data_IF_378326062338
#
_entry.id   IF_378326062338
#
_cell.length_a   1.000
_cell.length_b   1.000
_cell.length_c   1.000
_cell.angle_alpha   90.00
_cell.angle_beta   90.00
_cell.angle_gamma   90.00
#
_symmetry.space_group_name_H-M   'P 1'
#
loop_
_entity.id
_entity.type
_entity.pdbx_description
1 polymer ?
#
# COMPACT_ATOMS: atom_id res chain seq x y z
N UNK A 1 -0.63 1.37 -20.29
CA UNK A 1 -0.58 1.10 -18.97
C UNK A 1 -0.29 -0.32 -18.58
N UNK A 2 0.62 0.46 -17.14
CA UNK A 2 1.83 -1.11 -16.99
C UNK A 2 0.87 -1.87 -17.27
N UNK A 3 -0.70 -2.46 -15.90
CA UNK A 3 -1.52 -3.60 -16.12
C UNK A 3 -1.93 -4.26 -17.32
N UNK A 4 -1.94 -3.21 -18.51
CA UNK A 4 -2.32 -3.99 -20.16
C UNK A 4 -0.87 -4.84 -20.02
N UNK A 5 0.16 -4.61 -19.84
CA UNK A 5 1.35 -5.84 -20.51
C UNK A 5 1.61 -7.24 -19.80
N UNK A 6 0.77 -7.24 -18.52
CA UNK A 6 0.77 -8.08 -17.77
C UNK A 6 0.13 -8.93 -18.35
N UNK A 7 -1.48 -8.98 -19.16
CA UNK A 7 -2.66 -9.69 -19.24
C UNK A 7 -1.86 -10.02 -21.14
N UNK A 8 -0.86 -9.69 -21.33
CA UNK A 8 -0.10 -9.87 -23.01
C UNK A 8 0.56 -11.27 -22.80
N UNK A 9 0.05 -12.23 -23.39
CA UNK A 9 0.69 -13.70 -23.74
C UNK A 9 2.53 -13.71 -23.96
N UNK A 10 3.32 -14.20 -22.97
CA UNK A 10 5.05 -14.02 -23.46
C UNK A 10 5.58 -12.72 -22.43
N UNK A 11 4.76 -12.11 -22.21
CA UNK A 11 5.12 -11.15 -20.99
C UNK A 11 5.68 -11.42 -19.45
N UNK A 12 6.75 -11.98 -18.92
CA UNK A 12 7.19 -12.06 -17.67
C UNK A 12 6.83 -10.67 -16.75
N UNK A 13 7.09 -11.35 -15.63
CA UNK A 13 6.55 -9.71 -14.20
C UNK A 13 7.88 -8.76 -14.10
N UNK A 14 8.87 -9.44 -14.31
CA UNK A 14 10.08 -8.78 -14.97
C UNK A 14 10.36 -7.52 -15.95
N UNK A 15 9.72 -8.17 -16.93
CA UNK A 15 9.46 -7.52 -17.92
C UNK A 15 8.37 -6.02 -18.12
N UNK A 16 7.26 -6.49 -17.14
CA UNK A 16 6.08 -5.21 -17.07
C UNK A 16 6.65 -4.68 -15.84
N UNK A 17 7.75 -5.34 -14.74
CA UNK A 17 8.03 -3.84 -14.35
C UNK A 17 9.31 -2.86 -14.77
N UNK A 18 9.80 -3.58 -15.49
CA UNK A 18 10.59 -2.74 -16.17
C UNK A 18 9.75 -1.74 -17.10
N UNK A 19 8.89 -1.97 -17.62
CA UNK A 19 8.06 -0.72 -18.36
C UNK A 19 7.50 -0.07 -17.91
N UNK A 20 7.04 -0.45 -15.87
CA UNK A 20 6.24 -0.14 -15.25
C UNK A 20 7.05 1.48 -14.40
N UNK A 21 8.28 1.05 -14.31
CA UNK A 21 9.46 1.87 -13.36
C UNK A 21 9.14 1.44 -11.80
N UNK A 22 9.90 1.86 -11.12
CA UNK A 22 10.34 1.24 -9.13
C UNK A 22 10.07 2.70 -8.76
N UNK A 23 9.76 2.87 -7.73
CA UNK A 23 9.51 4.34 -7.19
C UNK A 23 8.53 5.37 -7.11
N UNK A 24 7.23 4.83 -7.70
CA UNK A 24 6.16 5.03 -8.56
C UNK A 24 5.45 6.06 -6.91
N UNK A 25 5.73 7.03 -6.94
CA UNK A 25 4.37 8.06 -5.69
C UNK A 25 2.99 7.57 -6.27
N UNK A 26 1.98 6.67 -5.43
CA UNK A 26 1.02 6.66 -5.20
C UNK A 26 0.30 7.32 -4.01
N UNK A 27 -0.96 6.88 -4.02
CA UNK A 27 -2.21 7.36 -2.34
C UNK A 27 -1.63 6.58 -1.45
N UNK A 28 -0.99 5.65 -1.65
CA UNK A 28 -0.60 4.67 -0.66
C UNK A 28 1.06 4.88 -0.22
N UNK A 29 1.42 5.76 -0.77
CA UNK A 29 3.19 6.26 -0.60
C UNK A 29 3.87 5.81 -2.11
N UNK A 30 5.11 5.58 -1.48
CA UNK A 30 5.88 5.09 -2.86
C UNK A 30 5.73 3.12 -3.05
N UNK A 31 5.50 2.46 -4.58
CA UNK A 31 5.26 1.66 -4.82
C UNK A 31 6.37 1.72 -5.79
N UNK A 32 7.05 -0.01 -5.16
CA UNK A 32 7.89 -0.78 -5.91
C UNK A 32 7.27 -2.54 -5.61
N UNK A 33 8.24 -3.25 -6.88
CA UNK A 33 7.78 -4.31 -6.96
C UNK A 33 8.91 -5.33 -6.97
N UNK A 34 8.80 -6.51 -6.16
CA UNK A 34 9.55 -7.87 -6.22
C UNK A 34 9.51 -8.04 -7.43
N UNK A 35 10.75 -9.19 -7.36
CA UNK A 35 10.64 -9.83 -8.80
C UNK A 35 9.55 -10.94 -9.43
N UNK A 36 8.83 -11.45 -7.81
CA UNK A 36 7.35 -11.87 -8.68
C UNK A 36 6.12 -11.19 -9.09
N UNK A 37 6.42 -10.04 -9.16
CA UNK A 37 5.32 -8.86 -9.36
C UNK A 37 4.66 -8.45 -8.41
N UNK A 38 4.54 -8.59 -6.88
CA UNK A 38 4.05 -8.22 -5.98
C UNK A 38 4.91 -7.10 -5.35
N UNK A 39 3.62 -6.15 -4.81
CA UNK A 39 3.95 -5.12 -4.01
C UNK A 39 4.21 -5.64 -2.23
N UNK A 40 5.25 -5.34 -1.82
CA UNK A 40 5.00 -5.56 -0.25
C UNK A 40 5.03 -4.74 0.74
N UNK A 41 3.83 -4.90 1.59
CA UNK A 41 2.66 -4.25 2.49
C UNK A 41 3.70 -3.21 3.29
N UNK A 42 3.04 -1.76 2.31
CA UNK A 42 3.86 -0.86 3.43
C UNK A 42 3.22 -0.46 4.63
N UNK A 43 2.46 -1.51 5.35
CA UNK A 43 1.66 -1.37 6.63
C UNK A 43 0.49 -0.64 6.30
N UNK A 44 -0.41 -1.33 7.41
CA UNK A 44 -1.42 -0.40 7.56
C UNK A 44 -1.98 0.85 8.79
N UNK A 45 -2.54 1.70 8.21
CA UNK A 45 -3.16 2.27 9.60
C UNK A 45 -4.44 1.30 10.38
N UNK A 46 -4.49 1.62 11.58
CA UNK A 46 -5.82 0.89 12.11
C UNK A 46 -6.43 2.40 12.86
N UNK A 47 -7.74 2.51 11.85
CA UNK A 47 -8.24 3.90 12.56
C UNK A 47 -9.16 3.72 13.57
N UNK A 48 -8.80 4.00 14.09
CA UNK A 48 -9.62 4.10 15.50
C UNK A 48 -10.39 5.40 15.67
N UNK A 49 -11.72 4.89 15.69
CA UNK A 49 -12.94 6.32 15.75
C UNK A 49 -13.19 6.65 17.19
N UNK A 50 -13.07 7.89 17.66
CA UNK A 50 -13.25 8.58 19.14
C UNK A 50 -14.20 9.75 19.00
N UNK A 51 -15.23 9.67 20.45
CA UNK A 51 -16.08 10.53 20.49
C UNK A 51 -15.80 11.28 21.90
N UNK A 52 -15.46 12.57 22.03
CA UNK A 52 -15.97 13.16 23.35
C UNK A 52 -16.80 13.74 23.46
N UNK A 53 -17.39 13.22 24.21
CA UNK A 53 -18.95 13.71 24.68
C UNK A 53 -18.93 15.11 25.35
N UNK A 54 -17.73 15.57 26.32
CA UNK A 54 -17.85 16.61 26.76
C UNK A 54 -17.98 17.64 26.00
N UNK A 55 -17.36 17.85 24.73
CA UNK A 55 -16.97 18.86 23.72
C UNK A 55 -17.64 18.57 22.46
N UNK A 56 -18.38 17.28 22.24
CA UNK A 56 -19.32 16.56 21.10
C UNK A 56 -18.67 16.94 20.10
N UNK A 57 -17.02 16.16 20.13
CA UNK A 57 -16.02 15.94 19.14
C UNK A 57 -15.97 14.86 18.95
N UNK A 58 -15.93 14.22 17.49
CA UNK A 58 -15.66 12.96 16.71
C UNK A 58 -14.21 13.00 16.39
N UNK A 59 -13.42 12.15 16.28
CA UNK A 59 -12.27 11.85 15.63
C UNK A 59 -11.90 10.70 14.90
N UNK A 60 -10.91 10.52 13.67
CA UNK A 60 -10.43 9.76 13.50
C UNK A 60 -9.00 9.62 13.33
N UNK A 61 -8.48 8.65 14.20
CA UNK A 61 -7.08 8.37 14.36
C UNK A 61 -6.37 7.35 13.93
N UNK A 62 -5.47 7.68 13.88
CA UNK A 62 -4.28 6.24 13.19
C UNK A 62 -3.87 5.74 14.45
N UNK A 63 -4.24 5.30 15.83
CA UNK A 63 -3.74 5.38 17.08
C UNK A 63 -2.36 3.88 17.32
N UNK A 64 -2.54 2.97 15.76
CA UNK A 64 -2.05 1.85 15.88
C UNK A 64 -1.63 2.08 14.89
N UNK A 65 -0.41 0.72 13.96
CA UNK A 65 -0.57 0.75 13.04
C UNK A 65 -0.04 -0.84 13.13
N UNK A 66 -0.24 -1.26 11.54
CA UNK A 66 0.30 -2.80 11.38
C UNK A 66 1.15 -2.77 10.21
N UNK A 67 2.62 -3.29 10.40
CA UNK A 67 3.83 -4.14 9.76
C UNK A 67 3.81 -5.15 9.58
N UNK A 68 4.32 -5.86 8.31
CA UNK A 68 4.38 -7.12 7.88
C UNK A 68 5.34 -7.71 8.78
N UNK A 69 6.35 -7.07 9.39
CA UNK A 69 7.31 -7.83 10.21
C UNK A 69 7.26 -7.90 11.69
N UNK A 70 6.83 -6.78 11.89
CA UNK A 70 6.68 -6.52 13.53
C UNK A 70 5.13 -6.93 14.04
N UNK A 71 4.24 -6.87 13.34
CA UNK A 71 2.76 -7.04 13.58
C UNK A 71 2.13 -5.79 13.87
N UNK A 72 1.39 -5.78 14.93
CA UNK A 72 0.35 -4.69 15.36
C UNK A 72 1.05 -3.88 16.49
N UNK A 73 1.58 -2.34 16.17
CA UNK A 73 2.02 -1.82 17.71
C UNK A 73 1.37 -0.38 17.76
#
# INVERSE_FOLDING_TARGET
>A
AAFTALATPGITPDMAIAGTGNGLEGASGGITFMANGDVPAAGFCIGEFSHDATTDTVSYDCARNWDPVNGIA
#
